data_IF_732046914464
#
_entry.id   IF_732046914464
#
_cell.length_a   1.000
_cell.length_b   1.000
_cell.length_c   1.000
_cell.angle_alpha   90.00
_cell.angle_beta   90.00
_cell.angle_gamma   90.00
#
_symmetry.space_group_name_H-M   'P 1'
#
loop_
_entity.id
_entity.type
_entity.pdbx_description
1 polymer ?
#
# COMPACT_ATOMS: atom_id res chain seq x y z
N UNK A 1 -77.67 -38.28 -4.62
CA UNK A 1 -76.75 -39.21 -4.37
C UNK A 1 -75.99 -39.36 -5.58
N UNK A 2 -74.70 -38.39 -5.31
CA UNK A 2 -73.76 -38.66 -6.41
C UNK A 2 -72.76 -37.91 -5.32
N UNK A 3 -71.59 -39.15 -5.51
CA UNK A 3 -70.04 -39.32 -4.27
C UNK A 3 -69.32 -38.07 -5.29
N UNK A 4 -69.06 -36.95 -4.22
CA UNK A 4 -67.73 -36.26 -4.46
C UNK A 4 -66.10 -37.09 -4.23
N UNK A 5 -65.84 -37.10 -5.20
CA UNK A 5 -64.32 -38.36 -5.34
C UNK A 5 -63.24 -37.37 -4.14
N UNK A 6 -62.64 -37.79 -3.54
CA UNK A 6 -61.41 -37.62 -2.81
C UNK A 6 -60.77 -37.22 -3.81
N UNK A 7 -60.42 -37.25 -5.18
CA UNK A 7 -59.11 -37.01 -5.74
C UNK A 7 -58.80 -35.40 -5.97
N UNK A 8 -59.77 -34.77 -6.01
CA UNK A 8 -60.17 -32.98 -6.09
C UNK A 8 -58.86 -32.46 -5.91
N UNK A 9 -59.14 -32.89 -4.12
CA UNK A 9 -58.21 -32.10 -3.47
C UNK A 9 -56.53 -31.82 -3.41
N UNK A 10 -56.09 -33.00 -3.79
CA UNK A 10 -54.94 -33.01 -3.91
C UNK A 10 -53.89 -32.45 -5.05
N UNK A 11 -54.99 -32.58 -5.98
CA UNK A 11 -54.32 -31.94 -7.12
C UNK A 11 -54.14 -30.01 -7.07
N UNK A 12 -55.15 -29.35 -6.10
CA UNK A 12 -55.08 -28.16 -6.01
C UNK A 12 -53.34 -27.81 -4.69
N UNK A 13 -52.96 -29.00 -4.13
CA UNK A 13 -51.64 -28.45 -2.94
C UNK A 13 -50.47 -29.23 -4.04
N UNK A 14 -50.57 -29.53 -4.94
CA UNK A 14 -48.99 -30.41 -5.91
C UNK A 14 -48.69 -28.79 -6.85
N UNK A 15 -49.69 -27.26 -7.21
CA UNK A 15 -49.11 -26.42 -8.23
C UNK A 15 -49.36 -25.40 -7.20
N UNK A 16 -48.71 -25.21 -6.01
CA UNK A 16 -48.89 -24.44 -5.30
C UNK A 16 -46.98 -24.04 -4.38
N UNK A 17 -46.50 -25.31 -4.34
CA UNK A 17 -45.36 -25.46 -4.20
C UNK A 17 -43.66 -25.62 -4.72
N UNK A 18 -43.96 -25.31 -6.39
CA UNK A 18 -42.85 -25.34 -6.80
C UNK A 18 -42.30 -24.05 -7.58
N UNK A 19 -42.93 -22.80 -6.83
CA UNK A 19 -42.48 -21.25 -7.52
C UNK A 19 -42.30 -20.64 -6.61
N UNK A 20 -41.54 -21.14 -5.25
CA UNK A 20 -40.88 -20.39 -3.95
C UNK A 20 -39.72 -20.84 -3.45
N UNK A 21 -38.93 -21.17 -4.61
CA UNK A 21 -37.61 -22.06 -4.15
C UNK A 21 -36.56 -21.98 -5.04
N UNK A 22 -36.45 -21.23 -5.52
CA UNK A 22 -35.57 -20.42 -7.17
C UNK A 22 -35.59 -19.13 -6.94
N UNK A 23 -34.91 -18.52 -5.78
CA UNK A 23 -34.26 -17.31 -5.56
C UNK A 23 -33.78 -17.33 -4.41
N UNK A 24 -32.43 -18.09 -4.26
CA UNK A 24 -31.30 -17.59 -3.43
C UNK A 24 -30.32 -17.52 -4.11
N UNK A 25 -30.10 -16.01 -4.76
CA UNK A 25 -29.33 -15.80 -5.47
C UNK A 25 -28.32 -15.77 -4.08
N UNK A 26 -27.05 -16.29 -4.54
CA UNK A 26 -25.83 -16.83 -3.14
C UNK A 26 -25.35 -15.34 -3.22
N UNK A 27 -25.60 -14.38 -2.64
CA UNK A 27 -25.00 -13.16 -2.36
C UNK A 27 -23.45 -13.65 -1.84
N UNK A 28 -22.80 -14.50 -2.52
CA UNK A 28 -21.04 -14.21 -2.12
C UNK A 28 -20.68 -13.19 -1.85
N UNK A 29 -20.72 -12.31 -1.02
CA UNK A 29 -19.97 -11.19 -0.74
C UNK A 29 -18.75 -11.96 -0.84
N UNK A 30 -17.66 -11.28 -1.68
CA UNK A 30 -16.30 -11.84 -2.29
C UNK A 30 -15.94 -11.21 -1.17
N UNK A 31 -15.55 -11.03 -0.20
CA UNK A 31 -14.95 -10.24 0.81
C UNK A 31 -13.28 -10.00 -0.08
N UNK A 32 -12.78 -9.35 -0.23
CA UNK A 32 -11.42 -8.84 -0.69
C UNK A 32 -10.78 -9.87 -0.18
N UNK A 33 -10.14 -10.82 -0.51
CA UNK A 33 -9.15 -11.61 0.15
C UNK A 33 -7.97 -10.88 0.04
N UNK A 34 -7.05 -9.94 0.33
CA UNK A 34 -5.74 -10.07 0.43
C UNK A 34 -4.86 -10.97 0.75
N UNK A 35 -3.89 -11.27 0.18
CA UNK A 35 -2.59 -12.36 0.85
C UNK A 35 -1.70 -11.36 1.61
N UNK A 36 -1.65 -11.46 2.97
CA UNK A 36 -0.61 -11.13 3.45
C UNK A 36 0.96 -11.72 3.11
N UNK A 37 1.91 -11.05 3.02
CA UNK A 37 3.52 -11.24 3.38
C UNK A 37 4.05 -10.49 4.15
N UNK A 38 4.40 -11.81 4.73
CA UNK A 38 5.98 -11.20 5.56
C UNK A 38 7.10 -11.23 4.69
N UNK A 39 7.72 -10.29 4.61
CA UNK A 39 8.82 -10.09 3.81
C UNK A 39 9.95 -10.45 4.65
N UNK A 40 10.99 -11.75 3.94
CA UNK A 40 12.15 -12.43 4.29
C UNK A 40 13.13 -11.73 3.93
N UNK A 41 13.95 -11.23 4.57
CA UNK A 41 15.35 -10.10 3.93
C UNK A 41 16.36 -11.10 4.06
N UNK A 42 17.21 -10.81 3.51
CA UNK A 42 18.71 -11.59 2.98
C UNK A 42 19.58 -10.19 2.62
N UNK A 43 21.05 -10.00 3.56
CA UNK A 43 22.10 -9.27 3.67
C UNK A 43 22.57 -9.88 2.30
N UNK A 44 22.76 -8.88 1.51
CA UNK A 44 23.23 -9.26 -0.22
C UNK A 44 25.12 -8.67 -0.07
N UNK A 45 25.46 -7.10 0.80
CA UNK A 45 26.47 -6.74 0.42
C UNK A 45 26.15 -5.81 2.34
N UNK A 46 27.48 -5.56 3.19
CA UNK A 46 27.64 -4.99 4.38
C UNK A 46 26.03 -3.60 4.52
N UNK A 47 25.22 -3.99 5.27
CA UNK A 47 24.39 -2.76 4.96
C UNK A 47 23.56 -2.91 3.97
N UNK A 48 22.91 -3.61 3.31
CA UNK A 48 22.33 -3.78 2.11
C UNK A 48 21.87 -5.05 2.15
N UNK A 49 20.19 -4.89 2.50
CA UNK A 49 19.10 -6.51 2.28
C UNK A 49 18.14 -5.97 0.91
N UNK A 50 18.32 -7.10 0.34
CA UNK A 50 16.87 -7.74 -0.75
C UNK A 50 16.27 -8.23 -0.18
N UNK A 51 14.56 -8.11 -0.55
CA UNK A 51 13.72 -8.68 -0.27
C UNK A 51 12.74 -8.89 -1.39
N UNK A 52 11.93 -10.14 -1.90
CA UNK A 52 10.50 -9.84 -2.81
C UNK A 52 9.83 -10.02 -2.62
N UNK A 53 8.52 -9.14 -2.86
CA UNK A 53 7.22 -9.55 -2.69
C UNK A 53 6.55 -9.51 -3.35
N UNK A 54 5.64 -10.50 -3.79
CA UNK A 54 5.04 -11.21 -5.02
C UNK A 54 5.77 -11.75 -5.88
N UNK A 55 5.47 -11.69 -7.05
CA UNK A 55 6.50 -11.52 -8.30
C UNK A 55 7.39 -10.93 -9.07
N UNK A 56 8.66 -10.74 -9.61
CA UNK A 56 9.34 -10.05 -9.97
C UNK A 56 8.89 -9.91 -11.73
N UNK A 57 9.12 -9.19 -11.88
CA UNK A 57 8.46 -8.62 -13.31
C UNK A 57 10.14 -8.85 -14.09
N UNK A 58 9.96 -9.26 -15.27
CA UNK A 58 11.00 -9.46 -16.18
C UNK A 58 12.04 -8.16 -16.42
N UNK A 59 11.31 -7.08 -16.31
CA UNK A 59 11.63 -5.71 -16.32
C UNK A 59 12.07 -4.91 -15.19
N UNK A 60 13.51 -4.95 -14.88
CA UNK A 60 13.25 -4.08 -13.40
C UNK A 60 14.07 -2.91 -14.01
N UNK A 61 14.77 -1.78 -13.08
CA UNK A 61 14.93 -1.02 -12.75
C UNK A 61 16.42 -0.72 -13.26
N UNK A 62 17.05 -1.74 -12.26
CA UNK A 62 18.76 -2.16 -11.77
C UNK A 62 19.15 -3.05 -13.09
N UNK A 63 17.92 -4.03 -13.55
CA UNK A 63 17.99 -4.68 -14.84
C UNK A 63 18.49 -3.81 -16.05
N UNK A 64 17.20 -3.06 -16.04
CA UNK A 64 17.50 -2.33 -17.57
C UNK A 64 18.41 -0.96 -17.78
N UNK A 65 19.22 -0.94 -16.47
CA UNK A 65 20.14 0.18 -16.35
C UNK A 65 21.66 -0.45 -16.70
N UNK A 66 21.74 -1.91 -16.37
CA UNK A 66 22.39 -2.68 -16.64
C UNK A 66 23.74 -2.36 -15.97
N UNK A 67 23.86 -1.64 -14.65
CA UNK A 67 24.87 -1.27 -13.98
C UNK A 67 25.57 -2.91 -12.91
N UNK A 68 26.85 -3.09 -12.78
CA UNK A 68 27.22 -4.02 -11.83
C UNK A 68 27.29 -3.29 -10.27
N UNK A 69 27.27 -3.46 -9.44
CA UNK A 69 27.56 -3.14 -8.04
C UNK A 69 28.76 -2.93 -7.84
N UNK A 70 29.43 -1.97 -7.62
CA UNK A 70 30.58 -2.04 -6.77
C UNK A 70 31.10 -2.75 -5.67
N UNK A 71 31.13 -4.47 -6.11
CA UNK A 71 31.43 -5.16 -4.70
C UNK A 71 32.59 -4.86 -3.76
N UNK A 72 33.64 -4.27 -4.48
CA UNK A 72 34.59 -4.26 -3.59
C UNK A 72 34.46 -2.83 -2.64
N UNK A 73 34.27 -2.30 -3.12
CA UNK A 73 33.46 -0.71 -2.24
C UNK A 73 32.92 -0.91 -1.32
N UNK A 74 31.58 -1.90 -1.90
CA UNK A 74 30.34 -2.65 -0.46
C UNK A 74 31.17 -3.28 0.60
N UNK A 75 31.83 -4.16 -0.04
CA UNK A 75 32.69 -5.14 1.09
C UNK A 75 33.76 -4.11 1.87
N UNK A 76 34.04 -3.30 1.69
CA UNK A 76 34.52 -2.38 2.74
C UNK A 76 34.10 -1.48 3.71
N UNK A 77 32.59 -0.91 3.51
CA UNK A 77 31.62 -0.29 4.20
C UNK A 77 31.45 -1.19 5.37
N UNK A 78 31.05 -0.42 6.04
CA UNK A 78 30.81 -0.87 7.89
C UNK A 78 29.68 -1.53 7.66
N UNK A 79 29.78 -2.97 8.58
CA UNK A 79 28.09 -3.24 8.68
C UNK A 79 27.08 -3.17 9.38
N UNK A 80 26.30 -2.47 9.16
CA UNK A 80 25.11 -2.33 9.89
C UNK A 80 23.89 -3.59 10.26
N UNK A 81 23.44 -2.91 11.13
CA UNK A 81 22.15 -3.78 11.84
C UNK A 81 21.12 -3.38 10.92
N UNK A 82 20.04 -4.05 10.36
CA UNK A 82 18.72 -3.89 9.78
C UNK A 82 18.09 -3.00 10.61
N UNK A 83 17.69 -1.94 9.55
CA UNK A 83 17.21 -0.41 10.09
C UNK A 83 16.18 -0.55 10.99
N UNK A 84 15.41 -1.49 10.31
CA UNK A 84 13.70 -1.32 11.01
C UNK A 84 13.61 -2.66 11.72
N UNK A 85 12.07 -3.00 11.70
CA UNK A 85 11.29 -3.85 12.74
C UNK A 85 10.94 -4.85 11.90
N UNK A 86 11.20 -5.88 11.13
CA UNK A 86 10.79 -6.52 9.97
C UNK A 86 9.11 -6.76 10.30
N UNK A 87 8.95 -6.31 12.10
CA UNK A 87 6.98 -7.42 11.96
C UNK A 87 6.64 -6.25 12.09
N UNK A 88 6.75 -4.99 11.75
CA UNK A 88 6.15 -3.80 11.08
C UNK A 88 6.33 -3.35 9.95
N UNK A 89 6.86 -4.16 8.85
CA UNK A 89 6.69 -4.36 7.21
C UNK A 89 5.89 -5.44 7.24
N UNK A 90 4.93 -4.80 6.42
CA UNK A 90 3.94 -5.12 5.42
C UNK A 90 3.98 -6.12 4.11
N UNK A 91 3.75 -6.52 3.77
CA UNK A 91 3.38 -7.09 2.20
C UNK A 91 2.24 -7.46 1.82
N UNK A 92 1.45 -7.31 1.06
CA UNK A 92 0.24 -7.63 0.44
C UNK A 92 -0.13 -7.46 -1.27
N UNK A 93 -0.75 -8.68 -1.38
CA UNK A 93 -0.79 -8.99 -2.58
C UNK A 93 -2.26 -8.72 -2.90
N UNK A 94 -3.34 -8.13 -3.86
CA UNK A 94 -4.33 -7.96 -4.18
C UNK A 94 -4.80 -7.34 -5.41
N UNK A 95 -5.79 -7.67 -6.56
CA UNK A 95 -6.28 -7.29 -7.07
C UNK A 95 -5.08 -7.36 -8.57
N UNK A 96 -4.06 -8.05 -8.48
CA UNK A 96 -2.66 -8.17 -9.02
C UNK A 96 -1.61 -7.05 -9.13
N UNK A 97 -2.29 -6.23 -8.24
CA UNK A 97 -1.13 -5.32 -7.56
C UNK A 97 -0.41 -5.48 -6.00
N UNK A 98 0.83 -5.03 -6.19
CA UNK A 98 1.27 -5.31 -5.30
C UNK A 98 1.77 -4.25 -3.89
N UNK A 99 1.85 -4.27 -2.95
CA UNK A 99 1.95 -3.05 -1.86
C UNK A 99 3.01 -3.63 -0.41
N UNK A 100 3.58 -2.58 -0.37
CA UNK A 100 4.67 -2.68 0.65
C UNK A 100 4.31 -1.65 1.73
N UNK A 101 4.50 -2.22 3.02
CA UNK A 101 4.23 -0.99 3.90
C UNK A 101 5.79 -0.67 5.23
N UNK A 102 5.93 0.49 5.22
CA UNK A 102 7.09 0.49 6.01
C UNK A 102 6.66 1.69 7.26
N UNK A 103 7.57 1.22 8.65
CA UNK A 103 6.93 1.88 9.60
C UNK A 103 7.43 3.45 9.67
N UNK A 104 6.98 4.47 9.63
CA UNK A 104 7.36 6.00 10.20
C UNK A 104 7.07 6.52 11.77
N UNK A 105 8.08 6.77 11.66
CA UNK A 105 8.14 7.91 13.16
C UNK A 105 7.71 8.90 13.02
N UNK A 106 7.57 9.45 14.57
CA UNK A 106 6.77 11.21 14.61
C UNK A 106 7.66 11.77 14.15
N UNK A 107 8.88 11.95 14.68
CA UNK A 107 10.00 12.62 14.33
C UNK A 107 10.97 12.32 13.14
N UNK A 108 10.59 11.34 11.92
CA UNK A 108 11.29 10.80 10.91
C UNK A 108 10.79 11.46 9.74
N UNK A 109 11.37 12.15 9.08
CA UNK A 109 11.66 12.36 7.85
C UNK A 109 12.16 12.22 6.68
N UNK A 110 11.52 11.85 5.45
CA UNK A 110 11.45 11.20 4.71
C UNK A 110 11.74 11.69 3.35
N UNK A 111 12.73 12.27 2.52
CA UNK A 111 13.43 12.52 1.29
C UNK A 111 13.66 11.85 0.09
N UNK A 112 13.44 12.14 -1.17
CA UNK A 112 13.92 11.20 -2.13
C UNK A 112 12.92 11.68 -3.08
N UNK A 113 12.57 9.97 -3.36
CA UNK A 113 11.56 9.90 -4.75
C UNK A 113 11.46 10.59 -6.01
N UNK A 114 13.32 10.88 -6.64
CA UNK A 114 13.15 11.17 -7.59
C UNK A 114 13.87 12.50 -7.44
N UNK A 115 12.89 13.42 -8.62
CA UNK A 115 13.92 14.62 -9.09
C UNK A 115 12.14 15.92 -8.86
N UNK A 116 12.34 16.69 -8.01
CA UNK A 116 11.01 17.43 -7.80
C UNK A 116 11.73 18.85 -7.69
N UNK A 117 10.70 20.03 -8.16
CA UNK A 117 11.26 21.16 -8.22
C UNK A 117 9.98 21.97 -6.92
N UNK A 118 9.06 21.24 -6.48
CA UNK A 118 8.55 22.44 -5.74
C UNK A 118 8.53 21.91 -3.89
N UNK A 119 9.12 20.68 -3.29
CA UNK A 119 9.02 20.19 -1.84
C UNK A 119 10.62 19.27 -2.00
N UNK A 120 11.17 19.56 -0.84
CA UNK A 120 12.03 18.24 -0.35
C UNK A 120 11.87 17.10 0.62
N UNK A 121 11.01 17.81 0.90
CA UNK A 121 10.15 16.76 2.44
C UNK A 121 9.14 16.53 1.98
N UNK A 122 8.92 14.94 2.08
CA UNK A 122 7.86 14.19 1.27
C UNK A 122 6.99 13.74 2.77
N UNK A 123 7.04 13.76 3.61
CA UNK A 123 6.07 13.85 5.07
C UNK A 123 5.18 14.33 4.76
N UNK A 124 3.36 13.32 4.67
CA UNK A 124 2.28 13.83 4.69
C UNK A 124 1.75 13.94 3.18
N UNK A 125 2.87 13.42 1.84
CA UNK A 125 2.34 13.76 0.47
C UNK A 125 1.98 12.03 0.10
N UNK A 126 1.73 12.36 -0.98
CA UNK A 126 1.22 10.91 -1.85
C UNK A 126 1.85 11.35 -3.37
N UNK A 127 2.72 10.73 -3.84
CA UNK A 127 3.38 10.48 -5.14
C UNK A 127 2.75 9.92 -5.85
N UNK A 128 2.52 9.79 -7.51
CA UNK A 128 2.94 9.06 -8.58
C UNK A 128 3.98 9.66 -9.25
N UNK A 129 4.98 8.17 -8.72
CA UNK A 129 6.34 8.18 -9.83
C UNK A 129 6.11 7.56 -10.93
N UNK A 130 5.98 8.91 -11.94
CA UNK A 130 6.16 8.55 -13.53
C UNK A 130 6.99 9.26 -14.70
N UNK A 131 7.55 8.48 -14.68
CA UNK A 131 8.32 9.98 -15.91
C UNK A 131 7.09 10.69 -16.94
N UNK A 132 7.40 11.80 -16.83
CA UNK A 132 6.68 12.77 -17.52
C UNK A 132 7.74 14.21 -17.61
N UNK A 133 7.21 14.91 -17.82
CA UNK A 133 7.83 16.63 -18.02
C UNK A 133 7.00 17.31 -17.36
N UNK A 134 8.02 17.83 -16.27
CA UNK A 134 7.50 18.52 -14.76
C UNK A 134 6.44 20.08 -15.53
N UNK A 135 5.49 20.04 -15.62
CA UNK A 135 4.09 20.93 -15.03
C UNK A 135 4.34 22.06 -14.59
N UNK A 136 4.33 23.15 -14.00
CA UNK A 136 3.72 23.35 -13.35
C UNK A 136 1.80 24.13 -13.27
N UNK A 137 1.37 24.10 -14.39
CA UNK A 137 0.21 24.39 -14.42
C UNK A 137 -0.76 23.26 -13.96
N UNK A 138 -0.16 21.65 -14.31
CA UNK A 138 -0.67 20.72 -14.08
C UNK A 138 0.17 19.50 -13.12
N UNK A 139 0.94 20.62 -11.90
CA UNK A 139 1.66 19.84 -11.15
C UNK A 139 0.85 18.73 -10.79
N UNK A 140 1.34 17.25 -11.28
CA UNK A 140 0.64 16.23 -10.23
C UNK A 140 2.02 15.71 -9.60
N UNK A 141 1.98 15.65 -8.38
CA UNK A 141 3.36 15.40 -7.36
C UNK A 141 4.28 13.95 -7.79
N UNK A 142 5.64 14.24 -7.67
CA UNK A 142 6.04 12.91 -8.10
C UNK A 142 6.42 12.70 -9.86
N UNK A 143 5.58 13.21 -10.63
CA UNK A 143 5.50 12.86 -12.59
C UNK A 143 6.81 13.84 -12.40
N UNK A 144 7.83 13.40 -12.99
CA UNK A 144 8.94 14.58 -12.98
C UNK A 144 10.03 13.15 -14.62
N UNK A 145 10.82 14.24 -14.66
CA UNK A 145 12.11 13.68 -15.71
C UNK A 145 12.76 12.58 -15.08
N UNK A 146 12.99 12.46 -13.94
CA UNK A 146 13.39 11.06 -13.13
C UNK A 146 13.22 10.65 -11.61
N UNK A 147 12.03 10.34 -11.78
CA UNK A 147 10.91 9.97 -10.71
C UNK A 147 11.57 8.32 -9.74
N UNK A 148 12.69 8.29 -9.61
CA UNK A 148 13.51 7.56 -8.86
C UNK A 148 12.75 7.10 -7.18
N UNK A 149 12.68 5.75 -7.48
CA UNK A 149 11.59 5.10 -6.45
C UNK A 149 12.87 4.63 -5.29
N UNK A 150 13.35 5.30 -4.82
CA UNK A 150 14.32 5.58 -4.03
C UNK A 150 13.86 6.67 -2.77
N UNK A 151 13.63 6.50 -1.54
CA UNK A 151 13.39 7.65 -0.36
C UNK A 151 14.77 7.20 0.41
N UNK A 152 15.14 8.25 1.48
CA UNK A 152 15.82 8.49 2.45
C UNK A 152 15.21 8.79 4.22
N UNK A 153 15.21 8.15 4.57
CA UNK A 153 14.67 8.64 6.19
C UNK A 153 16.24 9.49 6.90
N UNK A 154 15.60 10.09 7.72
CA UNK A 154 16.70 10.69 8.83
C UNK A 154 17.14 9.92 10.15
N UNK A 155 16.72 8.56 9.86
CA UNK A 155 17.05 7.68 10.80
C UNK A 155 18.33 6.88 10.36
N UNK A 156 18.62 7.41 9.33
CA UNK A 156 20.02 6.56 8.53
C UNK A 156 19.79 5.72 7.67
N UNK A 157 18.81 5.37 6.71
CA UNK A 157 18.39 4.48 6.18
C UNK A 157 17.72 4.64 4.75
N UNK A 158 18.06 4.06 3.92
CA UNK A 158 17.00 4.53 2.78
C UNK A 158 16.42 3.21 1.90
N UNK A 159 15.46 3.04 0.97
CA UNK A 159 14.44 2.04 0.50
C UNK A 159 14.41 2.53 -0.90
N UNK A 160 14.95 1.36 -1.65
CA UNK A 160 15.31 1.53 -3.31
C UNK A 160 13.89 0.06 -3.58
N UNK A 161 12.49 0.82 -4.30
CA UNK A 161 11.98 -0.23 -5.25
C UNK A 161 12.22 -0.42 -6.33
N UNK A 162 12.70 -1.50 -6.48
CA UNK A 162 13.39 -2.04 -8.07
C UNK A 162 12.23 -2.31 -8.68
N UNK A 163 11.66 -1.71 -9.26
CA UNK A 163 10.91 -2.10 -10.45
C UNK A 163 10.40 -0.99 -11.00
N UNK A 164 9.89 -1.35 -12.95
CA UNK A 164 9.84 -0.36 -13.64
C UNK A 164 8.30 -0.35 -13.99
N UNK A 165 7.58 -0.75 -12.81
CA UNK A 165 6.28 0.14 -13.12
C UNK A 165 5.92 1.45 -12.46
N UNK A 166 5.02 1.91 -12.76
CA UNK A 166 4.18 3.31 -11.92
C UNK A 166 4.30 2.97 -10.53
N UNK A 167 4.89 3.76 -9.67
CA UNK A 167 4.01 3.47 -8.23
C UNK A 167 3.41 4.68 -8.04
N UNK A 168 2.35 4.30 -6.79
CA UNK A 168 2.21 5.35 -5.71
C UNK A 168 2.64 5.00 -4.62
N UNK A 169 3.38 5.73 -4.20
CA UNK A 169 3.54 5.96 -2.67
C UNK A 169 2.79 6.96 -1.88
N UNK A 170 2.15 6.73 -0.41
CA UNK A 170 1.83 7.47 0.23
C UNK A 170 2.89 7.61 1.76
N UNK A 171 3.42 8.87 2.07
CA UNK A 171 4.27 9.08 2.82
C UNK A 171 3.33 9.35 4.42
N UNK A 172 3.13 8.79 4.71
CA UNK A 172 2.75 9.24 6.63
C UNK A 172 1.16 9.65 6.09
N UNK A 173 0.31 9.93 5.08
CA UNK A 173 -1.05 10.28 4.55
C UNK A 173 -1.75 9.65 5.20
N UNK A 174 -2.21 8.49 4.83
CA UNK A 174 -3.22 7.26 5.37
C UNK A 174 -2.88 7.05 6.74
N UNK A 175 -4.06 7.25 7.64
CA UNK A 175 -3.85 6.31 9.13
C UNK A 175 -4.94 5.53 9.15
N UNK A 176 -4.23 4.32 9.87
CA UNK A 176 -4.79 2.84 10.05
C UNK A 176 -5.31 2.87 11.40
N UNK A 177 -7.04 2.08 11.27
CA UNK A 177 -7.55 1.59 12.48
C UNK A 177 -7.17 0.72 13.08
N UNK A 178 -5.92 -0.01 12.64
CA UNK A 178 -5.14 -1.03 13.81
C UNK A 178 -4.10 -0.27 13.79
N UNK A 179 -3.75 0.82 13.35
CA UNK A 179 -2.52 1.91 14.13
C UNK A 179 -1.74 1.48 15.35
N UNK A 180 -0.45 1.47 15.83
CA UNK A 180 -0.24 1.69 17.31
C UNK A 180 -0.17 3.03 17.75
N UNK A 181 0.00 4.01 16.82
CA UNK A 181 0.18 5.89 17.12
C UNK A 181 -0.69 6.36 16.61
N UNK A 182 -1.94 6.04 16.76
CA UNK A 182 -3.15 6.43 16.48
C UNK A 182 -3.30 8.26 16.82
N UNK A 183 -3.61 9.62 16.14
CA UNK A 183 -3.71 10.21 15.97
C UNK A 183 -5.45 10.15 16.84
N UNK A 184 -5.49 11.41 18.18
CA UNK A 184 -6.41 11.23 18.95
C UNK A 184 -7.79 11.27 17.74
N UNK A 185 -8.67 10.89 18.39
CA UNK A 185 -10.32 11.24 17.39
C UNK A 185 -10.67 12.54 18.41
N UNK A 186 -11.09 13.28 17.35
CA UNK A 186 -11.19 14.85 17.55
C UNK A 186 -12.93 14.92 17.37
N UNK A 187 -13.83 15.49 17.77
CA UNK A 187 -15.00 16.39 17.33
C UNK A 187 -14.96 17.11 16.57
N UNK A 188 -15.06 17.51 15.73
CA UNK A 188 -14.65 19.07 14.97
C UNK A 188 -16.24 19.87 15.23
N UNK A 189 -17.49 19.34 15.53
CA UNK A 189 -18.63 20.18 15.65
C UNK A 189 -18.23 21.03 17.25
N UNK A 190 -17.60 20.86 18.04
CA UNK A 190 -17.31 21.32 19.59
C UNK A 190 -15.43 22.37 19.24
N UNK A 191 -14.06 21.15 18.59
CA UNK A 191 -13.14 21.63 18.81
C UNK A 191 -12.80 22.23 16.96
N UNK A 192 -12.54 23.37 16.81
CA UNK A 192 -11.75 23.32 15.67
C UNK A 192 -10.48 23.33 15.34
N UNK A 193 -10.18 22.43 14.96
CA UNK A 193 -8.68 22.32 14.58
C UNK A 193 -8.32 22.25 13.20
N UNK A 194 -7.21 22.78 13.08
CA UNK A 194 -6.40 23.24 12.23
C UNK A 194 -4.77 22.38 11.93
N UNK A 195 -4.19 21.85 11.04
CA UNK A 195 -4.91 21.24 9.69
C UNK A 195 -6.07 19.85 9.78
N UNK A 196 -6.48 19.81 8.51
CA UNK A 196 -7.66 18.90 8.07
C UNK A 196 -7.21 17.30 8.47
N UNK A 197 -5.41 17.40 7.76
CA UNK A 197 -4.96 15.61 8.16
C UNK A 197 -4.57 15.70 9.46
N UNK A 198 -5.36 14.38 10.44
CA UNK A 198 -4.45 13.82 11.56
C UNK A 198 -3.19 13.87 11.65
N UNK A 199 -3.13 14.39 12.63
CA UNK A 199 -1.21 13.93 13.14
C UNK A 199 -0.48 15.11 12.05
N UNK A 200 -1.15 15.89 11.30
CA UNK A 200 0.13 17.06 10.75
C UNK A 200 -0.05 17.89 11.59
N UNK A 201 -0.43 18.47 12.35
CA UNK A 201 -0.58 19.33 13.72
C UNK A 201 0.72 19.10 14.58
N UNK A 202 2.09 20.28 14.29
CA UNK A 202 2.95 20.07 15.27
C UNK A 202 2.35 20.25 16.58
N UNK A 203 2.21 19.23 17.32
CA UNK A 203 2.20 19.11 19.19
C UNK A 203 2.73 19.88 19.21
N UNK A 204 1.98 21.10 19.80
CA UNK A 204 2.54 22.69 20.29
C UNK A 204 3.14 22.05 21.47
N UNK A 205 4.22 22.35 22.37
CA UNK A 205 5.37 22.31 23.24
C UNK A 205 4.46 22.78 24.53
#
# INVERSE_FOLDING_TARGET
MTLEHPLASLLRAAIRVTLFWSLLIDINATAAIFTPITPSWTEVAPGVWKTTIGQTDSLTLLGAAGGSPARSALAAMPRGAFPLDPMEIEGRIFNAKVSARFPLGVSEDIYGLGVDFDTISRNGGVFELHVDHWDTKRAITGRTHAPVPLYVSTKGFAVLFDTARYLKVSVGHGVRLAAKGKPPVIDRTTNRIMPSQPGGAALAA
#
